data_IF_252174209975
#
_entry.id   IF_252174209975
#
_cell.length_a   1.000
_cell.length_b   1.000
_cell.length_c   1.000
_cell.angle_alpha   90.00
_cell.angle_beta   90.00
_cell.angle_gamma   90.00
#
_symmetry.space_group_name_H-M   'P 1'
#
loop_
_entity.id
_entity.type
_entity.pdbx_description
1 polymer ?
#
# COMPACT_ATOMS: atom_id res chain seq x y z
N UNK A 1 2.16 27.46 2.78
CA UNK A 1 0.81 27.49 2.93
C UNK A 1 0.28 28.60 4.03
N UNK A 2 -0.56 30.10 3.74
CA UNK A 2 -0.86 30.76 5.08
C UNK A 2 -1.60 30.05 5.67
N UNK A 3 -1.85 30.83 6.96
CA UNK A 3 -2.63 29.78 7.99
C UNK A 3 -3.34 30.81 8.79
N UNK A 4 -4.55 31.23 8.93
CA UNK A 4 -5.83 32.01 9.35
C UNK A 4 -6.25 30.98 10.42
N UNK A 5 -6.42 32.22 11.58
CA UNK A 5 -6.99 31.70 12.82
C UNK A 5 -8.45 32.04 12.93
N UNK A 6 -9.51 31.11 13.44
CA UNK A 6 -10.85 31.54 14.19
C UNK A 6 -11.32 31.19 15.33
N UNK A 7 -11.80 31.37 15.77
CA UNK A 7 -12.61 30.99 17.03
C UNK A 7 -13.18 29.58 17.07
N UNK A 8 -13.48 29.05 18.68
CA UNK A 8 -13.85 27.65 18.79
C UNK A 8 -15.56 27.47 17.94
N UNK A 9 -16.20 28.36 18.06
CA UNK A 9 -17.49 28.44 18.12
C UNK A 9 -17.68 28.17 16.48
N UNK A 10 -17.02 28.90 15.73
CA UNK A 10 -17.62 28.64 14.37
C UNK A 10 -16.49 27.07 13.76
N UNK A 11 -15.87 26.21 14.46
CA UNK A 11 -15.17 25.24 14.04
C UNK A 11 -16.17 23.82 13.93
N UNK A 12 -16.96 23.94 14.57
CA UNK A 12 -17.81 22.75 14.13
C UNK A 12 -18.75 22.91 12.77
N UNK A 13 -19.08 24.35 12.60
CA UNK A 13 -19.75 24.60 11.77
C UNK A 13 -18.98 24.58 10.42
N UNK A 14 -17.65 24.44 10.39
CA UNK A 14 -16.31 24.42 9.34
C UNK A 14 -16.72 22.82 8.97
N UNK A 15 -16.51 22.11 10.24
CA UNK A 15 -16.34 20.25 10.18
C UNK A 15 -17.65 20.12 9.61
N UNK A 16 -18.75 20.91 9.61
CA UNK A 16 -19.72 20.67 8.52
C UNK A 16 -19.71 20.83 7.02
N UNK A 17 -18.76 21.49 6.47
CA UNK A 17 -18.19 21.86 5.14
C UNK A 17 -18.71 23.36 5.05
N UNK A 18 -18.65 24.27 6.24
CA UNK A 18 -19.20 25.27 5.87
C UNK A 18 -17.97 26.36 5.64
N UNK A 19 -18.09 27.34 4.77
CA UNK A 19 -17.16 28.10 4.51
C UNK A 19 -16.87 29.41 5.62
N UNK A 20 -15.19 29.48 5.81
CA UNK A 20 -15.03 30.45 7.05
C UNK A 20 -15.05 31.77 6.70
N UNK A 21 -16.48 32.67 7.53
CA UNK A 21 -16.61 33.84 6.98
C UNK A 21 -15.77 34.74 7.40
N UNK A 22 -15.16 35.84 7.12
CA UNK A 22 -14.56 37.43 7.77
C UNK A 22 -14.89 37.59 8.93
N UNK A 23 -15.84 37.78 9.48
CA UNK A 23 -16.15 38.09 10.91
C UNK A 23 -15.55 37.00 11.84
N UNK A 24 -14.98 35.68 11.30
CA UNK A 24 -14.46 34.89 12.13
C UNK A 24 -12.89 34.53 12.41
N UNK A 25 -12.45 35.33 11.69
CA UNK A 25 -11.29 35.55 11.22
C UNK A 25 -10.49 36.63 12.20
N UNK A 26 -9.44 35.89 12.67
CA UNK A 26 -8.86 36.89 14.08
C UNK A 26 -7.66 37.50 13.36
N UNK A 27 -7.89 38.65 13.16
CA UNK A 27 -7.24 39.89 12.69
C UNK A 27 -6.20 40.45 13.41
N UNK A 28 -6.51 40.32 14.97
CA UNK A 28 -5.44 40.62 15.81
C UNK A 28 -4.13 39.82 16.57
N UNK A 29 -3.06 39.82 16.68
CA UNK A 29 -2.76 38.89 17.75
C UNK A 29 -1.09 38.79 17.64
N UNK A 30 -0.22 37.96 18.34
CA UNK A 30 0.74 37.67 17.82
C UNK A 30 1.30 36.91 16.84
N UNK A 31 -0.37 36.44 16.37
CA UNK A 31 0.20 35.45 15.14
C UNK A 31 -0.88 36.08 14.06
N UNK A 32 -1.45 37.43 13.96
CA UNK A 32 -1.68 38.18 12.95
C UNK A 32 -1.03 38.07 11.78
N UNK A 33 -1.12 37.16 10.71
CA UNK A 33 -0.36 37.18 9.28
C UNK A 33 -0.64 38.19 8.48
N UNK A 34 0.41 39.07 8.00
CA UNK A 34 0.29 40.33 7.58
C UNK A 34 -0.75 40.26 6.45
N UNK A 35 -2.14 40.68 5.97
CA UNK A 35 -3.51 40.57 5.29
C UNK A 35 -2.96 41.47 4.09
N UNK A 36 -1.92 41.95 4.30
CA UNK A 36 -1.20 42.87 3.41
C UNK A 36 -1.02 41.93 1.34
N UNK A 37 -0.21 40.86 2.20
CA UNK A 37 -0.28 39.99 0.78
C UNK A 37 -1.64 39.07 0.56
N UNK A 38 -2.61 39.12 0.75
CA UNK A 38 -3.90 38.76 0.34
C UNK A 38 -3.66 38.30 -1.29
N UNK A 39 -3.73 36.95 -1.36
CA UNK A 39 -4.10 36.80 -3.26
C UNK A 39 -5.54 35.81 -3.34
N UNK A 40 -6.49 36.73 -3.64
CA UNK A 40 -7.56 35.95 -4.26
C UNK A 40 -7.36 34.19 -4.59
N UNK A 41 -7.88 33.53 -4.36
CA UNK A 41 -7.30 31.76 -5.39
C UNK A 41 -6.72 31.17 -4.36
N UNK A 42 -5.95 31.80 -3.89
CA UNK A 42 -4.71 31.21 -3.41
C UNK A 42 -4.85 30.22 -2.22
N UNK A 43 -4.26 28.86 -2.40
CA UNK A 43 -4.25 28.15 -0.91
C UNK A 43 -3.96 28.39 0.55
N UNK A 44 -4.70 28.47 1.54
CA UNK A 44 -4.39 28.56 2.88
C UNK A 44 -5.01 27.74 3.60
N UNK A 45 -4.71 27.29 4.89
CA UNK A 45 -5.17 26.13 6.54
C UNK A 45 -6.13 27.64 6.99
N UNK A 46 -6.61 26.92 7.45
CA UNK A 46 -7.58 27.22 9.10
C UNK A 46 -7.58 26.28 10.07
N UNK A 47 -7.24 27.19 11.16
CA UNK A 47 -7.00 26.49 12.37
C UNK A 47 -7.82 27.64 13.80
N UNK A 48 -8.14 26.94 14.96
CA UNK A 48 -8.62 27.66 16.16
C UNK A 48 -7.41 27.75 16.97
N UNK A 49 -7.94 29.06 17.55
CA UNK A 49 -7.04 28.96 19.21
C UNK A 49 -7.95 29.04 20.28
N UNK A 50 -7.54 28.60 21.47
CA UNK A 50 -8.02 28.23 22.82
C UNK A 50 -7.12 28.69 23.95
N UNK A 51 -7.91 29.17 24.68
CA UNK A 51 -7.22 29.30 26.10
C UNK A 51 -7.50 30.79 26.47
N UNK A 52 -7.02 31.24 27.94
CA UNK A 52 -7.25 32.47 28.59
C UNK A 52 -6.25 33.28 28.22
N UNK A 53 -6.53 34.46 28.44
CA UNK A 53 -5.71 35.61 28.28
C UNK A 53 -4.54 35.42 29.48
N UNK A 54 -3.27 34.71 28.60
CA UNK A 54 -1.87 34.87 29.15
C UNK A 54 -1.25 33.04 28.40
N UNK A 55 -1.96 32.36 28.31
CA UNK A 55 -1.87 30.92 27.87
C UNK A 55 -2.67 30.52 26.34
N UNK A 56 -2.31 31.20 25.05
CA UNK A 56 -2.83 30.68 23.91
C UNK A 56 -2.35 30.26 23.06
N UNK A 57 -3.10 29.01 23.22
CA UNK A 57 -2.54 27.68 22.30
C UNK A 57 -3.46 27.70 20.97
N UNK A 58 -2.56 27.45 20.17
CA UNK A 58 -2.78 26.96 18.74
C UNK A 58 -3.39 25.58 18.30
N UNK A 59 -4.44 25.34 17.64
CA UNK A 59 -5.21 23.60 17.32
C UNK A 59 -3.68 23.66 16.13
N UNK A 60 -4.04 22.74 15.48
CA UNK A 60 -3.18 21.98 14.02
C UNK A 60 -4.59 22.33 13.03
N UNK A 61 -3.97 22.26 11.88
CA UNK A 61 -4.93 22.74 10.65
C UNK A 61 -6.64 21.83 10.57
N UNK A 62 -7.27 22.77 10.78
CA UNK A 62 -9.08 22.37 11.04
C UNK A 62 -9.50 21.88 9.48
N UNK A 63 -8.96 23.01 8.58
CA UNK A 63 -9.36 22.73 7.32
C UNK A 63 -8.05 23.40 6.25
N UNK A 64 -8.91 23.27 4.97
CA UNK A 64 -7.96 23.53 3.92
C UNK A 64 -9.28 23.86 3.01
N UNK A 65 -8.64 25.34 2.28
CA UNK A 65 -9.60 25.95 1.64
C UNK A 65 -8.51 27.29 0.65
N UNK A 66 -9.95 28.06 -0.09
CA UNK A 66 -9.22 29.18 -0.95
C UNK A 66 -9.54 30.53 -0.64
N UNK A 67 -8.76 31.26 -0.54
CA UNK A 67 -9.21 32.61 -0.59
C UNK A 67 -9.85 33.31 -1.29
N UNK A 68 -11.03 33.77 -0.69
CA UNK A 68 -11.97 34.60 -1.60
C UNK A 68 -11.79 36.19 -1.99
N UNK A 69 -10.60 36.55 -1.27
CA UNK A 69 -10.68 38.00 -1.12
C UNK A 69 -9.53 38.15 -0.91
N UNK A 70 -9.20 39.72 -1.99
CA UNK A 70 -7.36 39.71 -2.50
C UNK A 70 -7.52 40.94 -1.13
N UNK A 71 -6.49 41.75 -0.70
CA UNK A 71 -5.63 42.92 -0.13
C UNK A 71 -6.87 43.56 0.11
N UNK A 72 -7.11 43.93 -0.85
CA UNK A 72 -7.81 45.16 -1.69
C UNK A 72 -9.43 45.08 -1.16
N UNK A 73 -10.13 44.13 -1.20
CA UNK A 73 -11.42 43.20 -1.03
C UNK A 73 -11.37 43.32 0.18
N UNK A 74 -10.72 42.71 1.13
CA UNK A 74 -10.59 42.83 2.37
C UNK A 74 -11.10 44.03 3.06
N UNK A 75 -10.06 45.13 2.87
CA UNK A 75 -10.03 46.55 3.22
C UNK A 75 -11.44 47.25 2.87
N UNK A 76 -12.01 46.78 1.59
CA UNK A 76 -12.98 46.99 1.19
C UNK A 76 -14.24 46.89 2.11
N UNK A 77 -14.52 45.50 2.13
CA UNK A 77 -15.30 45.00 2.98
C UNK A 77 -16.31 45.16 4.26
N UNK A 78 -15.47 45.89 5.10
CA UNK A 78 -16.15 46.33 6.06
C UNK A 78 -15.82 44.86 7.47
N UNK A 79 -15.58 44.22 6.75
CA UNK A 79 -15.40 42.59 7.89
C UNK A 79 -16.73 41.87 7.90
N UNK A 80 -17.02 42.21 6.60
CA UNK A 80 -18.21 41.00 5.81
C UNK A 80 -17.89 40.23 4.51
N UNK A 81 -18.70 39.17 4.42
CA UNK A 81 -18.28 37.86 3.15
C UNK A 81 -17.47 36.57 3.33
N UNK A 82 -17.28 36.12 2.42
CA UNK A 82 -16.83 34.76 2.56
C UNK A 82 -15.05 35.08 2.35
N UNK A 83 -14.31 34.64 3.60
CA UNK A 83 -13.12 34.64 3.30
C UNK A 83 -12.13 33.48 2.86
N UNK A 84 -12.82 32.46 3.47
CA UNK A 84 -12.37 30.48 2.94
C UNK A 84 -13.34 30.28 2.39
N UNK A 85 -13.16 29.92 1.08
CA UNK A 85 -14.09 28.77 0.68
C UNK A 85 -13.48 27.21 1.16
N UNK A 86 -14.32 26.87 1.50
CA UNK A 86 -13.53 25.30 2.57
C UNK A 86 -13.41 24.07 1.72
N UNK A 87 -12.28 23.49 1.25
CA UNK A 87 -12.43 22.76 0.50
C UNK A 87 -12.45 21.20 0.97
N UNK A 88 -11.99 20.98 2.31
CA UNK A 88 -11.24 20.28 2.77
C UNK A 88 -11.42 20.23 4.36
N UNK A 89 -12.30 19.09 5.20
CA UNK A 89 -11.81 19.31 6.95
C UNK A 89 -11.35 18.00 7.33
N UNK A 90 -10.63 18.50 8.53
CA UNK A 90 -9.69 17.45 9.40
C UNK A 90 -10.78 16.65 9.99
N UNK A 91 -12.11 16.87 9.49
CA UNK A 91 -13.19 15.66 10.37
C UNK A 91 -14.43 14.90 9.19
N UNK A 92 -14.00 15.41 7.58
CA UNK A 92 -14.43 15.08 6.65
C UNK A 92 -13.90 13.45 5.80
N UNK A 93 -14.59 12.69 5.06
CA UNK A 93 -14.74 11.83 5.05
C UNK A 93 -12.65 11.18 4.34
N UNK A 94 -12.43 11.98 3.46
CA UNK A 94 -11.23 12.14 3.28
C UNK A 94 -10.30 11.83 4.59
N UNK A 95 -10.25 12.68 5.46
CA UNK A 95 -9.65 12.13 6.87
C UNK A 95 -10.08 10.97 7.90
N UNK A 96 -11.17 10.13 7.49
CA UNK A 96 -11.71 9.14 8.11
C UNK A 96 -10.55 7.87 7.35
N UNK A 97 -10.13 8.02 6.18
CA UNK A 97 -9.55 7.36 5.62
C UNK A 97 -7.99 7.28 5.85
N UNK A 98 -7.55 8.29 6.32
CA UNK A 98 -6.28 9.06 7.31
C UNK A 98 -5.83 8.09 8.69
N UNK A 99 -6.79 7.95 9.37
CA UNK A 99 -6.87 7.67 10.76
C UNK A 99 -6.16 6.20 10.99
N UNK A 100 -5.86 5.61 9.99
CA UNK A 100 -5.22 3.82 10.55
C UNK A 100 -3.56 4.32 11.16
N UNK A 101 -2.96 5.66 10.98
CA UNK A 101 -1.35 5.49 11.30
C UNK A 101 -1.46 6.73 11.90
N UNK A 102 -1.36 6.91 13.40
CA UNK A 102 -0.44 7.97 14.36
C UNK A 102 0.89 7.91 14.35
N UNK A 103 1.02 9.51 14.64
CA UNK A 103 2.41 10.11 14.37
C UNK A 103 3.32 9.87 15.07
N UNK A 104 4.74 10.10 13.98
CA UNK A 104 6.11 10.49 14.47
C UNK A 104 6.83 11.40 13.87
N UNK A 105 6.87 12.88 14.50
CA UNK A 105 8.22 14.05 14.29
C UNK A 105 8.49 14.47 12.80
N UNK A 106 8.09 15.08 12.49
CA UNK A 106 8.80 16.54 11.76
C UNK A 106 10.32 16.25 11.48
N UNK A 107 10.68 16.02 10.40
CA UNK A 107 12.24 16.40 9.93
C UNK A 107 11.23 17.23 8.24
N UNK A 108 11.51 18.42 7.88
CA UNK A 108 11.25 18.86 6.57
C UNK A 108 12.22 18.24 5.64
N UNK A 109 11.22 17.24 4.72
CA UNK A 109 12.62 17.22 3.76
C UNK A 109 10.53 17.33 2.30
N UNK A 110 10.74 18.45 1.66
CA UNK A 110 10.42 18.85 0.22
C UNK A 110 10.21 17.26 -0.45
N UNK A 111 8.55 16.88 -0.78
CA UNK A 111 8.30 15.54 -1.47
C UNK A 111 8.83 15.82 -2.80
N UNK A 112 9.99 15.16 -2.97
CA UNK A 112 10.84 14.58 -4.13
C UNK A 112 9.68 13.66 -4.82
N UNK A 113 9.10 14.49 -5.76
CA UNK A 113 8.27 13.76 -6.87
C UNK A 113 8.93 12.17 -7.24
N UNK A 114 8.67 11.34 -6.65
CA UNK A 114 8.62 10.02 -7.09
C UNK A 114 9.02 9.33 -8.56
N UNK A 115 10.63 9.18 -9.33
CA UNK A 115 10.47 9.64 -10.46
C UNK A 115 9.66 8.37 -11.24
N UNK A 116 8.57 7.84 -10.80
CA UNK A 116 7.93 6.81 -11.08
C UNK A 116 6.63 7.26 -11.76
N UNK A 117 6.10 8.26 -11.49
CA UNK A 117 5.12 8.59 -11.86
C UNK A 117 4.31 8.50 -13.37
N UNK A 118 3.29 8.17 -13.81
CA UNK A 118 2.93 7.95 -15.33
C UNK A 118 1.55 8.68 -15.16
N UNK A 119 1.52 9.68 -15.72
CA UNK A 119 0.56 11.04 -15.64
C UNK A 119 -0.49 10.99 -14.17
N UNK A 120 -1.54 11.23 -14.14
CA UNK A 120 -2.04 10.82 -12.77
C UNK A 120 -2.73 9.74 -12.64
N UNK A 121 -2.69 8.54 -13.36
CA UNK A 121 -3.42 7.13 -12.95
C UNK A 121 -2.52 6.15 -12.62
N UNK A 122 -1.45 5.97 -12.61
CA UNK A 122 -0.12 5.38 -12.44
C UNK A 122 1.24 6.06 -11.21
N UNK A 123 1.40 5.29 -10.38
CA UNK A 123 2.16 6.06 -9.18
C UNK A 123 3.37 5.00 -8.77
N UNK A 124 3.09 4.01 -9.42
CA UNK A 124 4.40 3.07 -9.33
C UNK A 124 4.51 1.63 -9.25
N UNK A 125 5.30 0.73 -9.16
CA UNK A 125 4.93 -0.39 -9.01
C UNK A 125 4.98 -0.70 -7.51
N UNK A 126 3.88 -1.92 -7.43
CA UNK A 126 3.84 -2.88 -6.14
C UNK A 126 5.06 -3.33 -5.46
N UNK A 127 5.23 -3.18 -4.35
CA UNK A 127 6.52 -4.19 -3.54
C UNK A 127 5.84 -5.24 -3.75
N UNK A 128 6.62 -6.43 -4.17
CA UNK A 128 5.74 -7.49 -4.52
C UNK A 128 6.77 -8.28 -2.68
N UNK A 129 5.93 -8.85 -1.93
CA UNK A 129 6.69 -9.63 -0.95
C UNK A 129 5.63 -11.10 -1.00
N UNK A 130 6.89 -12.51 -0.46
CA UNK A 130 6.49 -13.62 -1.07
C UNK A 130 6.12 -13.68 0.58
N UNK A 131 4.95 -14.08 0.61
CA UNK A 131 3.98 -15.07 2.23
C UNK A 131 3.46 -15.78 2.44
N UNK A 132 3.75 -16.59 3.32
CA UNK A 132 2.42 -17.64 3.76
C UNK A 132 1.36 -17.45 4.46
N UNK A 133 0.70 -18.65 4.25
CA UNK A 133 -0.59 -18.48 4.60
C UNK A 133 -0.53 -18.88 6.06
N UNK A 134 -1.10 -18.85 7.19
CA UNK A 134 -1.05 -19.85 8.67
C UNK A 134 -1.99 -21.24 8.60
N UNK A 135 -1.19 -22.28 8.51
CA UNK A 135 -2.20 -23.15 8.38
C UNK A 135 -2.92 -23.63 9.84
N UNK A 136 -3.96 -24.22 10.07
CA UNK A 136 -4.26 -24.66 11.13
C UNK A 136 -3.38 -25.36 12.11
N UNK A 137 -2.58 -26.33 11.50
CA UNK A 137 -1.86 -26.83 12.37
C UNK A 137 -0.60 -26.22 12.85
N UNK A 138 -0.50 -24.57 12.29
CA UNK A 138 0.59 -24.03 12.35
C UNK A 138 0.24 -23.40 13.46
N UNK A 139 -1.25 -22.42 13.40
CA UNK A 139 -1.44 -21.53 13.79
C UNK A 139 -1.41 -21.69 15.53
N UNK A 140 -1.66 -22.51 16.51
CA UNK A 140 -1.06 -23.09 17.68
C UNK A 140 -0.10 -22.17 18.24
N UNK A 141 0.84 -22.24 17.55
CA UNK A 141 2.28 -21.70 17.36
C UNK A 141 2.53 -20.10 17.44
N UNK A 142 1.81 -19.92 16.68
CA UNK A 142 1.38 -18.11 16.20
C UNK A 142 0.74 -17.06 16.81
N UNK A 143 -0.19 -17.87 17.58
CA UNK A 143 -1.09 -17.50 18.38
C UNK A 143 -0.85 -16.45 19.47
N UNK A 144 0.38 -16.46 20.47
CA UNK A 144 0.93 -15.12 21.03
C UNK A 144 1.64 -14.38 20.31
N UNK A 145 1.45 -14.06 19.15
CA UNK A 145 1.63 -13.65 18.13
C UNK A 145 0.27 -12.48 17.61
N UNK A 146 -0.20 -13.04 18.22
CA UNK A 146 -1.22 -12.46 17.54
C UNK A 146 -2.43 -13.31 16.18
N UNK A 147 -1.54 -13.72 15.84
CA UNK A 147 -1.52 -14.59 14.63
C UNK A 147 -2.57 -15.92 14.51
N UNK A 148 -3.66 -15.46 13.38
CA UNK A 148 -4.00 -16.55 13.57
C UNK A 148 -4.66 -17.96 11.83
N UNK A 149 -5.40 -18.55 12.31
CA UNK A 149 -5.70 -19.26 10.53
C UNK A 149 -5.56 -18.40 9.71
N UNK A 150 -5.03 -18.50 8.24
CA UNK A 150 -5.35 -17.44 7.21
C UNK A 150 -4.79 -16.27 7.56
N UNK A 151 -4.20 -16.09 8.34
CA UNK A 151 -2.86 -14.67 8.68
C UNK A 151 -1.38 -14.85 7.79
N UNK A 152 -1.35 -14.06 6.97
CA UNK A 152 -0.01 -13.86 5.94
C UNK A 152 1.18 -13.81 7.05
N UNK A 153 2.37 -14.43 6.84
CA UNK A 153 3.62 -14.14 7.34
C UNK A 153 4.61 -14.42 6.18
N UNK A 154 5.99 -13.32 6.91
CA UNK A 154 6.96 -13.26 5.83
C UNK A 154 8.03 -14.50 6.45
N UNK A 155 9.15 -15.12 5.88
CA UNK A 155 9.94 -15.56 6.41
C UNK A 155 10.73 -14.99 7.29
N UNK A 156 11.16 -13.59 7.52
CA UNK A 156 11.64 -12.91 8.53
C UNK A 156 10.58 -12.76 9.46
N UNK A 157 9.69 -12.62 9.64
CA UNK A 157 8.54 -12.52 11.23
C UNK A 157 7.97 -14.09 11.49
N UNK A 158 8.95 -14.71 10.81
CA UNK A 158 8.48 -16.65 11.04
C UNK A 158 9.89 -16.60 11.95
N UNK A 159 10.81 -16.02 11.44
CA UNK A 159 12.01 -16.45 12.28
C UNK A 159 12.08 -15.93 13.23
N UNK A 160 11.75 -14.72 13.29
CA UNK A 160 11.48 -13.69 14.35
C UNK A 160 11.05 -14.39 15.91
N UNK A 161 9.53 -14.80 15.29
CA UNK A 161 9.12 -15.10 16.36
C UNK A 161 9.66 -16.22 16.91
N UNK A 162 9.84 -17.54 16.00
CA UNK A 162 10.68 -18.22 16.76
C UNK A 162 11.56 -18.10 17.65
N UNK A 163 12.55 -17.58 17.16
CA UNK A 163 13.70 -17.18 17.93
C UNK A 163 13.17 -16.38 19.18
N UNK A 164 12.21 -15.43 19.40
CA UNK A 164 11.93 -14.78 20.70
C UNK A 164 10.59 -15.90 20.99
N UNK A 165 10.14 -17.08 20.78
CA UNK A 165 9.32 -18.33 21.35
C UNK A 165 10.82 -19.25 22.07
N UNK A 166 11.71 -19.31 21.10
CA UNK A 166 12.77 -20.31 21.87
C UNK A 166 13.94 -19.11 22.86
N UNK A 167 13.70 -18.62 22.99
CA UNK A 167 14.56 -17.70 23.88
C UNK A 167 13.51 -17.10 25.25
N UNK A 168 12.63 -17.06 25.43
CA UNK A 168 11.58 -17.43 26.14
C UNK A 168 11.41 -18.15 27.17
N UNK A 169 11.44 -19.32 26.78
CA UNK A 169 11.61 -20.65 27.34
C UNK A 169 12.82 -21.34 27.54
N UNK A 170 13.95 -20.33 27.35
CA UNK A 170 15.44 -20.70 26.96
C UNK A 170 15.22 -22.57 26.55
N UNK A 171 14.76 -22.63 25.96
CA UNK A 171 15.12 -23.76 25.35
C UNK A 171 16.47 -24.44 24.19
N UNK A 172 17.05 -23.49 24.02
CA UNK A 172 18.30 -23.40 23.18
C UNK A 172 19.43 -24.31 24.29
N UNK A 173 19.83 -25.75 23.93
CA UNK A 173 21.21 -26.20 24.43
C UNK A 173 22.23 -25.61 24.51
N UNK A 174 22.66 -25.60 25.76
CA UNK A 174 23.99 -24.69 26.30
C UNK A 174 25.40 -25.04 25.34
N UNK A 175 24.93 -26.69 24.78
CA UNK A 175 26.58 -26.79 24.28
C UNK A 175 26.65 -26.17 22.71
N UNK A 176 25.35 -26.76 22.11
CA UNK A 176 25.26 -26.46 20.93
C UNK A 176 23.75 -24.92 20.59
N UNK A 177 23.92 -24.33 20.82
CA UNK A 177 22.64 -23.23 20.49
C UNK A 177 21.96 -23.53 19.14
N UNK A 178 22.29 -24.75 18.39
CA UNK A 178 21.40 -24.65 16.96
C UNK A 178 20.59 -25.69 17.10
N UNK A 179 20.81 -26.74 18.65
CA UNK A 179 19.73 -27.64 19.02
C UNK A 179 18.82 -26.69 19.90
N UNK A 180 17.13 -27.07 19.44
CA UNK A 180 16.60 -26.62 20.35
C UNK A 180 15.63 -27.88 21.41
N UNK A 181 15.56 -27.97 22.60
CA UNK A 181 14.59 -28.42 23.43
C UNK A 181 13.09 -28.48 22.74
N UNK A 182 12.77 -29.84 22.44
CA UNK A 182 11.29 -29.87 21.78
C UNK A 182 10.02 -29.55 23.39
N UNK A 183 9.48 -28.67 23.88
CA UNK A 183 8.51 -28.73 25.04
C UNK A 183 7.26 -29.14 24.21
N UNK A 184 5.87 -29.05 24.73
CA UNK A 184 4.83 -30.10 24.53
C UNK A 184 3.83 -28.98 23.09
N UNK A 185 4.64 -27.80 23.13
CA UNK A 185 4.07 -27.41 22.15
C UNK A 185 4.59 -27.49 20.75
N UNK A 186 5.83 -27.44 20.67
CA UNK A 186 6.51 -28.26 19.42
C UNK A 186 6.60 -29.39 18.85
N UNK A 187 6.73 -30.43 19.86
CA UNK A 187 5.93 -31.52 19.68
C UNK A 187 4.47 -31.85 18.97
N UNK A 188 3.85 -30.86 19.24
CA UNK A 188 2.43 -31.02 18.87
C UNK A 188 2.32 -30.47 17.19
N UNK A 189 3.52 -29.25 16.92
CA UNK A 189 3.43 -28.84 16.11
C UNK A 189 4.42 -29.53 14.42
N UNK A 190 5.58 -29.99 15.38
CA UNK A 190 6.48 -29.97 14.62
C UNK A 190 6.11 -31.80 14.12
N UNK A 191 7.28 -31.84 12.65
CA UNK A 191 6.98 -33.13 12.15
C UNK A 191 7.77 -34.14 13.00
N UNK A 192 7.35 -35.38 13.40
CA UNK A 192 7.94 -36.18 13.91
C UNK A 192 9.04 -36.83 13.66
N UNK A 193 9.24 -36.98 12.09
CA UNK A 193 10.56 -37.02 11.76
C UNK A 193 11.88 -36.66 11.47
N UNK A 194 12.15 -35.17 11.62
CA UNK A 194 12.41 -34.28 12.46
C UNK A 194 13.06 -33.64 13.68
N UNK A 195 12.11 -34.68 14.53
CA UNK A 195 12.39 -34.88 16.29
C UNK A 195 13.52 -35.85 16.58
N UNK A 196 14.40 -35.53 17.13
CA UNK A 196 15.61 -36.63 17.10
C UNK A 196 15.71 -36.72 19.10
N UNK A 197 15.59 -37.99 19.81
CA UNK A 197 15.87 -38.25 20.98
C UNK A 197 16.87 -37.64 21.61
N UNK A 198 16.72 -36.78 22.53
CA UNK A 198 17.64 -36.48 22.92
C UNK A 198 18.83 -37.26 24.00
N UNK A 199 20.06 -37.11 24.23
CA UNK A 199 21.26 -37.76 25.03
C UNK A 199 20.80 -38.77 26.23
N UNK A 200 20.10 -37.66 26.88
CA UNK A 200 19.87 -37.59 28.43
C UNK A 200 18.18 -38.09 28.33
N UNK A 201 17.27 -38.59 27.34
CA UNK A 201 15.93 -39.02 27.42
C UNK A 201 16.47 -40.47 27.78
N UNK A 202 15.13 -40.24 28.74
CA UNK A 202 15.16 -42.22 29.60
C UNK A 202 13.78 -42.55 29.40
N UNK A 203 13.69 -43.64 29.28
CA UNK A 203 12.01 -44.33 28.66
C UNK A 203 11.31 -44.11 29.80
N UNK A 204 11.30 -43.26 31.05
CA UNK A 204 10.11 -42.93 32.00
C UNK A 204 10.36 -41.31 31.58
N UNK A 205 11.09 -40.83 30.90
CA UNK A 205 10.73 -39.15 30.62
C UNK A 205 11.35 -38.99 28.91
N UNK A 206 10.75 -39.03 27.81
CA UNK A 206 11.09 -39.20 26.51
C UNK A 206 11.53 -37.80 26.33
N UNK A 207 12.56 -37.39 26.03
CA UNK A 207 12.96 -35.89 25.80
C UNK A 207 13.10 -35.61 24.35
N UNK A 208 12.83 -35.14 23.66
CA UNK A 208 13.20 -34.88 22.26
C UNK A 208 13.81 -33.84 21.72
N UNK A 209 14.92 -33.42 20.93
CA UNK A 209 15.17 -32.28 20.09
C UNK A 209 15.57 -31.86 19.21
N UNK A 210 15.45 -30.63 18.63
CA UNK A 210 15.28 -30.56 16.92
C UNK A 210 16.26 -29.21 16.44
N UNK A 211 16.87 -28.83 15.37
CA UNK A 211 17.44 -28.32 14.97
C UNK A 211 16.74 -27.29 14.31
N UNK A 212 17.51 -26.07 14.76
CA UNK A 212 16.45 -24.55 15.00
C UNK A 212 15.95 -24.10 13.01
N UNK A 213 16.70 -25.42 12.31
CA UNK A 213 16.59 -25.42 10.96
C UNK A 213 15.56 -26.16 10.66
N UNK A 214 15.14 -27.43 11.35
CA UNK A 214 14.11 -28.41 11.29
C UNK A 214 12.77 -27.78 11.91
N UNK A 215 12.96 -26.90 13.16
CA UNK A 215 11.97 -25.99 13.28
C UNK A 215 11.48 -25.38 12.48
N UNK A 216 12.23 -24.74 11.76
CA UNK A 216 11.30 -23.66 11.06
C UNK A 216 10.73 -23.93 9.42
N UNK A 217 11.62 -25.51 9.30
CA UNK A 217 11.34 -26.22 8.35
C UNK A 217 9.80 -27.05 8.62
N UNK A 218 9.38 -27.58 10.14
CA UNK A 218 8.48 -27.65 10.36
C UNK A 218 7.32 -26.63 10.38
N UNK A 219 7.08 -25.57 11.36
CA UNK A 219 6.57 -24.53 11.00
C UNK A 219 5.99 -23.78 9.79
N UNK A 220 6.71 -23.96 8.71
CA UNK A 220 6.51 -23.33 7.08
C UNK A 220 6.08 -24.50 6.48
N UNK A 221 5.90 -25.93 5.97
CA UNK A 221 5.64 -27.04 5.28
C UNK A 221 4.57 -27.12 5.26
N UNK A 222 3.67 -27.08 4.14
CA UNK A 222 2.59 -27.04 3.87
C UNK A 222 1.75 -25.92 3.53
N UNK A 223 2.27 -24.71 4.40
CA UNK A 223 1.67 -23.64 4.54
C UNK A 223 1.42 -22.78 3.31
N UNK A 224 0.21 -22.17 2.68
CA UNK A 224 0.25 -22.16 0.62
C UNK A 224 0.91 -20.59 0.98
N UNK A 225 1.53 -20.68 0.34
CA UNK A 225 2.73 -19.31 -0.34
C UNK A 225 1.87 -18.36 -1.28
N UNK A 226 2.26 -17.23 -0.85
CA UNK A 226 0.97 -16.75 -1.73
C UNK A 226 2.10 -15.18 -2.27
N UNK A 227 1.36 -13.56 -2.31
CA UNK A 227 2.14 -12.53 -2.15
C UNK A 227 1.35 -11.64 -2.07
N UNK A 228 1.75 -10.82 -1.52
CA UNK A 228 1.55 -9.85 -0.80
C UNK A 228 1.93 -8.60 -2.05
N UNK A 229 1.09 -7.48 -2.48
CA UNK A 229 0.99 -6.20 -2.85
C UNK A 229 1.12 -5.04 -2.60
N UNK A 230 2.06 -4.65 -2.04
CA UNK A 230 1.89 -2.91 -1.49
C UNK A 230 1.86 -2.19 -1.99
N UNK A 231 1.56 -0.84 -2.74
CA UNK A 231 1.54 0.03 -3.40
C UNK A 231 1.79 1.21 -3.09
N UNK A 232 2.66 1.82 -4.02
CA UNK A 232 3.07 3.42 -3.48
C UNK A 232 1.44 3.77 -3.03
N UNK A 233 1.72 4.75 -1.39
CA UNK A 233 0.93 5.66 -0.76
C UNK A 233 0.24 6.72 -1.44
N UNK A 234 0.87 7.05 -2.43
CA UNK A 234 0.27 8.17 -3.39
C UNK A 234 -0.91 7.40 -4.52
N UNK A 235 -0.69 6.13 -4.99
CA UNK A 235 -1.89 5.32 -5.14
C UNK A 235 -2.93 5.47 -4.45
N UNK A 236 -3.17 5.72 -3.61
CA UNK A 236 -4.72 5.50 -2.64
C UNK A 236 -5.07 3.77 -2.63
N UNK A 237 -4.13 2.96 -3.20
CA UNK A 237 -4.35 1.11 -2.79
C UNK A 237 -4.49 0.22 -2.45
N UNK A 238 -4.85 0.08 -1.62
CA UNK A 238 -4.98 -1.03 -0.42
C UNK A 238 -3.86 -2.34 -0.38
N UNK A 239 -3.02 -2.31 0.16
CA UNK A 239 -1.99 -4.09 -0.26
C UNK A 239 -3.62 -5.29 -0.20
N UNK A 240 -3.40 -5.84 -1.02
CA UNK A 240 -3.54 -7.49 -1.13
C UNK A 240 -3.02 -8.75 -1.39
N UNK A 241 -3.30 -9.74 -0.88
CA UNK A 241 -3.33 -11.12 -1.72
C UNK A 241 -3.63 -11.62 -2.45
N UNK A 242 -2.31 -12.10 -3.33
CA UNK A 242 -2.75 -12.94 -4.53
C UNK A 242 -3.64 -14.17 -4.07
N UNK A 243 -4.72 -14.58 -5.10
CA UNK A 243 -5.31 -15.66 -5.27
C UNK A 243 -4.47 -17.20 -5.05
N UNK A 244 -2.84 -17.02 -6.10
CA UNK A 244 -2.22 -18.06 -6.38
C UNK A 244 -1.44 -18.39 -5.97
N UNK A 245 -0.28 -19.17 -6.14
CA UNK A 245 1.17 -19.70 -5.93
C UNK A 245 2.17 -19.48 -6.84
N UNK A 246 1.99 -19.06 -7.49
CA UNK A 246 2.40 -18.36 -8.62
C UNK A 246 2.93 -16.46 -8.48
N UNK A 247 3.92 -15.98 -8.05
CA UNK A 247 4.08 -14.91 -8.44
C UNK A 247 3.26 -14.46 -9.24
N UNK A 248 2.85 -12.93 -9.66
CA UNK A 248 1.54 -12.57 -10.14
C UNK A 248 2.73 -12.20 -11.31
N UNK A 249 2.21 -12.00 -12.38
CA UNK A 249 2.97 -11.31 -13.99
C UNK A 249 2.10 -10.63 -14.52
N UNK A 250 2.51 -9.51 -15.02
CA UNK A 250 1.84 -8.62 -16.10
C UNK A 250 2.01 -9.75 -17.32
N UNK A 251 1.10 -10.24 -18.52
CA UNK A 251 1.10 -10.89 -19.57
C UNK A 251 1.30 -10.19 -20.77
N UNK A 252 2.03 -10.57 -21.61
CA UNK A 252 2.48 -9.82 -22.83
C UNK A 252 2.67 -10.90 -24.17
N UNK A 253 1.36 -10.65 -24.93
CA UNK A 253 0.95 -11.61 -25.73
C UNK A 253 1.08 -10.85 -27.02
N UNK A 254 1.40 -11.43 -28.19
CA UNK A 254 1.46 -11.30 -30.03
C UNK A 254 0.19 -12.34 -30.05
N UNK A 255 -0.54 -12.40 -31.25
CA UNK A 255 -1.39 -12.82 -32.06
C UNK A 255 -1.81 -12.32 -32.97
N UNK A 256 -2.08 -13.25 -34.29
CA UNK A 256 -2.82 -12.74 -35.04
C UNK A 256 -4.51 -12.84 -35.06
N UNK A 257 -5.00 -11.72 -35.30
CA UNK A 257 -6.43 -11.47 -35.37
C UNK A 257 -7.16 -11.15 -35.96
N UNK A 258 -7.60 -12.00 -36.77
CA UNK A 258 -7.91 -11.65 -38.41
C UNK A 258 -7.24 -11.35 -39.79
N UNK A 259 -6.02 -12.39 -39.17
CA UNK A 259 -4.68 -12.06 -40.11
C UNK A 259 -3.82 -10.52 -39.76
N UNK A 260 -4.30 -10.06 -38.96
CA UNK A 260 -3.25 -9.18 -38.71
C UNK A 260 -2.99 -9.30 -37.21
N UNK A 261 -1.55 -8.85 -37.49
CA UNK A 261 -0.93 -8.66 -35.82
C UNK A 261 -0.99 -7.57 -35.17
N UNK A 262 -1.64 -8.01 -33.46
CA UNK A 262 -2.40 -7.75 -32.46
C UNK A 262 -1.10 -7.89 -31.18
N UNK A 263 -1.16 -6.72 -30.70
CA UNK A 263 -0.51 -7.09 -28.90
C UNK A 263 -1.62 -6.63 -28.17
N UNK A 264 -1.27 -7.74 -27.39
CA UNK A 264 -2.27 -7.44 -26.16
C UNK A 264 -1.44 -7.84 -24.48
N UNK A 265 -1.88 -6.95 -23.32
CA UNK A 265 -1.42 -6.35 -22.26
C UNK A 265 -2.75 -6.89 -21.26
N UNK A 266 -2.20 -8.14 -20.67
CA UNK A 266 -3.14 -8.75 -19.29
C UNK A 266 -2.97 -8.33 -18.37
N UNK A 267 -3.80 -8.54 -16.69
CA UNK A 267 -3.47 -8.30 -15.60
C UNK A 267 -3.04 -7.52 -14.93
N UNK A 268 -3.28 -5.76 -15.77
CA UNK A 268 -2.90 -4.88 -15.81
C UNK A 268 -3.63 -4.38 -14.10
N UNK A 269 -4.44 -4.57 -13.60
CA UNK A 269 -5.29 -4.17 -12.65
C UNK A 269 -4.85 -4.98 -11.18
N UNK A 270 -4.03 -5.95 -10.99
CA UNK A 270 -3.46 -6.26 -10.20
C UNK A 270 -2.29 -5.76 -9.61
N UNK A 271 -1.51 -4.88 -10.83
CA UNK A 271 -0.65 -4.09 -10.81
C UNK A 271 -0.94 -2.22 -10.21
N UNK A 272 -2.21 -2.36 -10.03
CA UNK A 272 -2.41 -0.87 -9.97
C UNK A 272 -2.70 0.10 -11.37
N UNK A 273 -3.01 -0.95 -12.03
CA UNK A 273 -2.94 0.28 -13.75
C UNK A 273 -4.22 -0.26 -14.04
N UNK A 274 -4.83 1.32 -14.37
CA UNK A 274 -6.33 1.42 -15.17
C UNK A 274 -5.90 0.73 -16.38
N UNK A 275 -7.07 -0.12 -16.58
CA UNK A 275 -6.66 -0.17 -18.44
C UNK A 275 -7.52 0.93 -19.02
N UNK A 276 -8.38 1.52 -18.45
CA UNK A 276 -8.93 3.06 -19.88
C UNK A 276 -7.44 3.75 -19.64
N UNK A 277 -6.99 4.11 -18.95
CA UNK A 277 -5.78 5.10 -18.85
C UNK A 277 -4.86 4.64 -19.25
N UNK A 278 -4.29 3.67 -19.35
CA UNK A 278 -3.54 2.97 -19.75
C UNK A 278 -3.75 3.10 -21.39
N UNK A 279 -4.70 2.33 -21.82
CA UNK A 279 -4.72 2.01 -23.15
C UNK A 279 -4.93 3.71 -23.79
N UNK A 280 -4.93 5.09 -23.58
CA UNK A 280 -4.97 6.01 -24.03
C UNK A 280 -3.84 6.29 -24.22
N UNK A 281 -3.11 6.44 -23.01
CA UNK A 281 -1.51 6.55 -22.97
C UNK A 281 -0.81 5.51 -23.96
N UNK A 282 -1.14 4.29 -24.06
CA UNK A 282 -0.66 3.68 -25.03
C UNK A 282 -0.80 4.00 -26.38
N UNK A 283 -2.26 4.61 -26.87
CA UNK A 283 -2.97 5.09 -27.90
C UNK A 283 -1.32 6.79 -28.59
N UNK A 284 -1.09 7.09 -27.57
CA UNK A 284 -0.64 8.27 -28.13
C UNK A 284 1.12 7.72 -28.23
N UNK A 285 1.56 6.87 -27.43
CA UNK A 285 2.59 6.46 -27.73
C UNK A 285 3.15 5.72 -28.89
N UNK A 286 2.26 4.52 -29.08
CA UNK A 286 2.32 3.64 -30.32
C UNK A 286 1.63 4.37 -31.85
N UNK A 287 1.17 5.38 -31.84
CA UNK A 287 0.51 6.08 -32.32
C UNK A 287 -0.51 5.14 -33.44
N UNK A 288 -1.26 3.89 -33.00
CA UNK A 288 -1.80 3.05 -33.22
C UNK A 288 -3.22 2.66 -32.44
N UNK A 289 -4.24 2.20 -33.33
CA UNK A 289 -5.42 1.82 -32.57
C UNK A 289 -4.79 0.80 -31.08
N UNK A 290 -5.74 1.23 -29.96
CA UNK A 290 -5.77 0.78 -28.87
C UNK A 290 -7.16 0.33 -28.35
N UNK A 291 -7.44 -0.87 -27.85
CA UNK A 291 -9.33 -1.44 -26.92
C UNK A 291 -8.66 -1.51 -25.84
N UNK A 292 -9.46 -1.31 -25.03
CA UNK A 292 -9.74 -2.57 -24.33
C UNK A 292 -10.95 -3.17 -24.41
N UNK A 293 -10.56 -4.68 -23.89
CA UNK A 293 -11.16 -6.18 -24.04
C UNK A 293 -11.47 -6.49 -22.83
N UNK A 294 -12.35 -6.98 -22.30
CA UNK A 294 -13.36 -7.61 -21.45
C UNK A 294 -12.50 -9.28 -21.76
N UNK A 295 -11.10 -9.61 -20.91
CA UNK A 295 -10.83 -10.64 -21.03
C UNK A 295 -11.45 -11.78 -20.00
N UNK A 296 -12.12 -12.81 -20.93
CA UNK A 296 -12.88 -14.57 -20.34
C UNK A 296 -11.92 -15.26 -20.47
N UNK A 297 -10.65 -15.49 -20.23
CA UNK A 297 -9.47 -16.58 -20.22
C UNK A 297 -8.46 -16.07 -18.40
N UNK A 298 -9.24 -15.99 -17.76
CA UNK A 298 -8.40 -15.39 -16.52
C UNK A 298 -8.25 -14.38 -16.12
N UNK A 299 -8.32 -13.17 -16.80
CA UNK A 299 -7.91 -11.66 -16.21
C UNK A 299 -9.13 -10.99 -16.53
N UNK A 300 -9.71 -10.09 -15.30
CA UNK A 300 -10.65 -8.86 -15.92
C UNK A 300 -10.97 -8.66 -16.86
N UNK A 301 -9.91 -8.45 -17.42
CA UNK A 301 -9.21 -7.02 -18.31
C UNK A 301 -8.30 -7.17 -19.36
N UNK A 302 -7.96 -7.19 -20.56
CA UNK A 302 -7.07 -6.64 -21.21
C UNK A 302 -6.72 -5.93 -22.18
N UNK A 303 -5.57 -4.74 -22.41
CA UNK A 303 -5.53 -3.84 -23.30
C UNK A 303 -4.88 -4.33 -24.77
N UNK A 304 -5.46 -4.14 -25.64
CA UNK A 304 -4.85 -4.63 -27.23
C UNK A 304 -4.52 -3.21 -28.14
N UNK A 305 -3.58 -3.67 -28.40
CA UNK A 305 -2.68 -2.54 -29.73
C UNK A 305 -2.69 -2.89 -31.03
N UNK A 306 -3.00 -2.70 -31.72
CA UNK A 306 -2.87 -2.74 -33.24
C UNK A 306 -1.61 -2.69 -33.88
N UNK A 307 -0.89 -4.11 -34.54
CA UNK A 307 0.41 -3.98 -34.74
C UNK A 307 1.26 -4.94 -34.04
N UNK A 308 2.35 -5.51 -34.24
CA UNK A 308 3.35 -6.22 -33.65
C UNK A 308 4.00 -5.21 -32.62
N UNK A 309 4.25 -5.05 -31.42
CA UNK A 309 4.71 -3.76 -30.55
C UNK A 309 5.55 -4.42 -29.27
N UNK A 310 5.70 -6.11 -29.15
CA UNK A 310 5.75 -6.77 -28.09
C UNK A 310 6.97 -6.01 -27.53
N UNK A 311 8.02 -5.57 -28.48
CA UNK A 311 9.46 -5.09 -28.09
C UNK A 311 9.53 -3.72 -27.80
N UNK A 312 8.90 -2.99 -28.15
CA UNK A 312 8.50 -1.89 -27.68
C UNK A 312 7.65 -1.38 -26.41
N UNK A 313 6.68 -2.70 -26.23
CA UNK A 313 6.00 -2.07 -24.90
C UNK A 313 6.70 -2.87 -23.68
N UNK A 314 7.73 -4.03 -23.98
CA UNK A 314 8.48 -4.77 -23.33
C UNK A 314 9.10 -3.67 -22.72
N UNK A 315 9.89 -3.09 -23.44
CA UNK A 315 11.15 -1.71 -22.96
C UNK A 315 10.18 -0.47 -22.50
N UNK A 316 8.85 -0.27 -22.71
CA UNK A 316 8.39 0.82 -22.35
C UNK A 316 8.02 0.12 -20.64
N UNK A 317 7.69 -0.98 -20.22
CA UNK A 317 7.18 -1.59 -19.17
C UNK A 317 8.68 -1.56 -17.70
N UNK A 318 9.68 -2.17 -18.87
CA UNK A 318 10.94 -2.15 -18.24
C UNK A 318 12.07 -1.62 -18.24
N UNK A 319 12.39 -0.59 -19.29
CA UNK A 319 13.12 0.34 -19.53
C UNK A 319 13.50 1.34 -18.47
N UNK A 320 14.83 2.74 -18.71
CA UNK A 320 15.29 3.23 -17.84
C UNK A 320 14.44 4.65 -17.02
N UNK A 321 13.13 4.32 -17.79
CA UNK A 321 11.87 5.05 -17.13
C UNK A 321 10.57 4.60 -15.84
N UNK A 322 11.84 3.01 -15.81
CA UNK A 322 10.82 2.24 -14.91
C UNK A 322 9.41 2.48 -14.52
N UNK A 323 8.53 2.04 -15.73
CA UNK A 323 7.31 2.30 -15.67
C UNK A 323 6.45 0.86 -14.74
N UNK A 324 6.77 -0.22 -15.05
CA UNK A 324 6.02 -1.41 -14.70
C UNK A 324 7.00 -2.36 -14.26
N UNK A 325 8.21 -2.65 -13.43
CA UNK A 325 8.18 -3.72 -12.17
C UNK A 325 9.28 -4.74 -13.22
N UNK A 326 9.90 -5.05 -12.12
CA UNK A 326 10.52 -6.03 -12.68
C UNK A 326 10.34 -7.61 -12.81
N UNK A 327 9.20 -7.52 -12.72
CA UNK A 327 8.44 -9.03 -12.88
C UNK A 327 7.89 -8.69 -13.79
N UNK A 328 8.07 -8.36 -15.30
CA UNK A 328 7.60 -8.43 -16.44
C UNK A 328 8.11 -10.49 -16.63
N UNK A 329 7.96 -10.46 -17.88
CA UNK A 329 8.43 -11.27 -18.61
C UNK A 329 7.74 -13.14 -18.19
N UNK A 330 6.43 -13.35 -18.58
CA UNK A 330 6.26 -14.53 -19.73
C UNK A 330 5.74 -13.88 -21.23
N UNK A 331 7.57 -14.17 -21.57
CA UNK A 331 6.61 -13.74 -23.39
C UNK A 331 6.59 -14.91 -23.81
N UNK A 332 5.34 -15.11 -24.13
CA UNK A 332 4.59 -15.95 -24.50
C UNK A 332 4.69 -15.57 -25.92
N UNK A 333 5.91 -16.36 -26.70
CA UNK A 333 5.93 -16.65 -28.31
C UNK A 333 4.51 -17.49 -29.24
N UNK A 334 3.67 -17.05 -28.73
CA UNK A 334 2.55 -18.42 -28.96
C UNK A 334 2.90 -17.73 -30.77
N UNK A 335 3.46 -18.52 -31.65
CA UNK A 335 3.45 -18.60 -32.84
C UNK A 335 1.90 -19.54 -32.64
N UNK A 336 1.07 -19.24 -33.38
CA UNK A 336 -0.69 -20.36 -33.43
C UNK A 336 0.08 -21.82 -33.61
N UNK A 337 -0.50 -21.99 -32.44
CA UNK A 337 -0.89 -23.73 -32.40
C UNK A 337 -1.54 -24.20 -31.22
N UNK A 338 -2.79 -24.14 -30.87
CA UNK A 338 -3.02 -25.20 -29.58
C UNK A 338 -3.08 -24.25 -28.28
N UNK A 339 -3.94 -23.86 -28.30
CA UNK A 339 -4.65 -23.68 -27.05
C UNK A 339 -4.85 -25.42 -26.36
N UNK A 340 -5.12 -26.22 -25.66
CA UNK A 340 -5.77 -27.19 -25.41
C UNK A 340 -6.64 -26.82 -24.43
N UNK A 341 -8.07 -27.25 -24.19
CA UNK A 341 -9.27 -26.94 -23.79
C UNK A 341 -8.72 -27.11 -22.38
N UNK A 342 -9.47 -26.18 -21.21
CA UNK A 342 -9.90 -26.93 -20.15
C UNK A 342 -9.40 -28.20 -19.34
N UNK A 343 -8.29 -28.27 -18.45
CA UNK A 343 -8.67 -29.44 -17.07
C UNK A 343 -8.28 -28.60 -16.03
N UNK A 344 -9.54 -28.64 -15.31
CA UNK A 344 -9.69 -28.49 -13.87
C UNK A 344 -9.02 -29.74 -13.45
N UNK A 345 -8.02 -30.11 -12.25
CA UNK A 345 -7.78 -30.64 -11.27
C UNK A 345 -6.51 -30.05 -10.71
#
# INVERSE_FOLDING_TARGET
MKTFYTNESVVERIYSGADLMLPGVFKDGPFAENFADLCKGSACAVASFSGSPGSLQSSKALAVGLLEMSAADFKASGGKGVFVTVLHTARDRLTLEELATQPETVAACSPKKSSFCVEDFYFGPPVLEEVRIISSAAAPFFAAAGLVKGSAITQAETNQIVSAYVDSRKLRNSDNKSIIRADNLLLKVCEPNLLTEAPNSTLAQPLFQITYQDLITSLTRGLKVVYRLTFPPESGLQPFLTAGSKPPKLVLLETKVNGKDVTRISNLVTFGIDPKSFSRHLRTILACSVNVLDDTSHYTSAVQAQGAHAVRLSKLLTGEHNLFVPYLILLVFLHCGFLPPNKDI
#
